data_IF_238643942840
#
_entry.id   IF_238643942840
#
_cell.length_a   1.000
_cell.length_b   1.000
_cell.length_c   1.000
_cell.angle_alpha   90.00
_cell.angle_beta   90.00
_cell.angle_gamma   90.00
#
_symmetry.space_group_name_H-M   'P 1'
#
loop_
_entity.id
_entity.type
_entity.pdbx_description
1 polymer ?
#
# COMPACT_ATOMS: atom_id res chain seq x y z
N UNK A 1 7.78 -6.38 12.84
CA UNK A 1 7.23 -5.63 12.21
C UNK A 1 7.12 -4.65 10.97
N UNK A 2 7.83 -3.66 11.98
CA UNK A 2 8.10 -2.59 10.89
C UNK A 2 8.84 -2.99 9.04
N UNK A 3 9.92 -4.16 9.73
CA UNK A 3 10.38 -4.96 8.50
C UNK A 3 9.27 -5.81 7.59
N UNK A 4 7.79 -5.72 7.87
CA UNK A 4 7.07 -6.73 7.39
C UNK A 4 6.36 -7.92 7.77
N UNK A 5 7.94 -8.21 8.62
CA UNK A 5 7.80 -9.80 9.71
C UNK A 5 6.68 -9.94 10.82
N UNK A 6 5.76 -10.81 10.78
CA UNK A 6 5.35 -11.35 11.83
C UNK A 6 5.26 -13.10 12.02
N UNK A 7 5.77 -13.01 13.34
CA UNK A 7 5.25 -14.63 14.06
C UNK A 7 3.88 -15.19 13.62
N UNK A 8 3.98 -16.38 12.35
CA UNK A 8 2.76 -17.22 12.70
C UNK A 8 2.35 -18.20 13.36
N UNK A 9 0.94 -18.09 13.43
CA UNK A 9 0.53 -19.13 14.28
C UNK A 9 -0.21 -20.23 14.15
N UNK A 10 0.45 -21.44 14.68
CA UNK A 10 1.22 -21.48 16.02
C UNK A 10 2.52 -21.10 16.08
N UNK A 11 2.67 -20.48 17.37
CA UNK A 11 3.69 -19.86 17.51
C UNK A 11 4.99 -20.70 17.70
N UNK A 12 4.71 -22.02 18.47
CA UNK A 12 5.63 -22.75 18.43
C UNK A 12 6.22 -23.82 17.44
N UNK A 13 5.55 -23.36 16.59
CA UNK A 13 6.31 -23.90 15.41
C UNK A 13 7.56 -23.03 14.30
N UNK A 14 7.95 -21.28 15.21
CA UNK A 14 9.18 -20.77 14.85
C UNK A 14 8.72 -20.66 13.60
N UNK A 15 7.99 -20.72 12.30
CA UNK A 15 7.48 -20.18 11.45
C UNK A 15 7.42 -18.60 11.85
N UNK A 16 7.09 -17.84 10.57
CA UNK A 16 6.80 -16.21 9.94
C UNK A 16 6.25 -16.11 8.81
N UNK A 17 5.71 -14.91 8.90
CA UNK A 17 4.85 -14.73 7.65
C UNK A 17 6.00 -12.94 7.27
N UNK A 18 6.19 -13.07 6.14
CA UNK A 18 6.88 -11.61 5.15
C UNK A 18 5.61 -11.31 4.52
N UNK A 19 5.07 -9.98 4.39
CA UNK A 19 4.40 -9.00 3.82
C UNK A 19 5.21 -8.24 2.94
N UNK A 20 4.97 -7.88 1.61
CA UNK A 20 6.07 -6.80 0.82
C UNK A 20 5.02 -5.78 0.43
N UNK A 21 6.06 -5.33 0.24
CA UNK A 21 5.58 -3.66 -0.34
C UNK A 21 5.64 -3.39 -1.84
N UNK A 22 4.33 -3.10 -2.49
CA UNK A 22 4.22 -2.88 -3.99
C UNK A 22 3.07 -1.91 -4.27
N UNK A 23 3.34 -0.92 -4.37
CA UNK A 23 2.92 0.16 -4.35
C UNK A 23 1.69 0.32 -5.31
N UNK A 24 0.62 0.25 -5.44
CA UNK A 24 -0.54 -0.09 -6.35
C UNK A 24 -0.70 -1.57 -7.43
N UNK A 25 0.34 -2.53 -6.60
CA UNK A 25 -0.10 -3.72 -6.72
C UNK A 25 1.12 -3.54 -7.95
N UNK A 26 2.15 -2.77 -8.51
CA UNK A 26 2.60 -3.22 -9.96
C UNK A 26 3.60 -3.85 -9.92
N UNK A 27 4.09 -4.73 -10.51
CA UNK A 27 4.99 -6.09 -10.60
C UNK A 27 5.62 -5.85 -11.94
N UNK A 28 7.16 -5.97 -12.43
CA UNK A 28 7.16 -5.87 -13.25
C UNK A 28 7.52 -7.57 -13.55
N UNK A 29 7.76 -8.10 -14.75
CA UNK A 29 8.62 -9.29 -15.08
C UNK A 29 9.91 -9.54 -14.23
N UNK A 30 10.62 -9.47 -13.86
CA UNK A 30 11.59 -9.54 -13.21
C UNK A 30 11.22 -9.44 -11.66
N UNK A 31 10.36 -8.76 -11.44
CA UNK A 31 10.28 -8.88 -10.01
C UNK A 31 8.97 -10.04 -9.71
N UNK A 32 8.09 -10.34 -10.56
CA UNK A 32 6.98 -11.51 -10.24
C UNK A 32 8.28 -13.21 -10.25
N UNK A 33 9.25 -12.85 -10.83
CA UNK A 33 10.15 -13.94 -11.53
C UNK A 33 10.81 -14.46 -9.76
N UNK A 34 11.50 -13.36 -9.83
CA UNK A 34 11.94 -13.35 -8.14
C UNK A 34 10.68 -13.53 -7.00
N UNK A 35 9.33 -12.95 -6.90
CA UNK A 35 8.60 -13.55 -6.20
C UNK A 35 8.37 -14.87 -6.38
N UNK A 36 8.41 -15.52 -7.13
CA UNK A 36 8.31 -16.74 -7.77
C UNK A 36 9.36 -18.10 -7.14
N UNK A 37 10.54 -17.70 -7.30
CA UNK A 37 11.67 -18.22 -6.79
C UNK A 37 11.54 -17.96 -5.34
N UNK A 38 11.54 -16.64 -4.53
CA UNK A 38 11.55 -16.85 -3.18
C UNK A 38 10.35 -17.46 -2.46
N UNK A 39 8.85 -18.02 -3.76
CA UNK A 39 8.06 -18.72 -2.98
C UNK A 39 8.38 -20.22 -3.37
N UNK A 40 8.76 -20.66 -4.24
CA UNK A 40 9.38 -21.96 -3.97
C UNK A 40 10.90 -22.16 -3.06
N UNK A 41 11.73 -21.18 -2.87
CA UNK A 41 12.72 -21.55 -2.12
C UNK A 41 12.72 -21.44 -0.62
N UNK A 42 11.44 -20.95 -0.11
CA UNK A 42 11.01 -20.78 1.40
C UNK A 42 9.75 -20.69 1.68
N UNK A 43 8.83 -20.54 0.55
CA UNK A 43 7.71 -20.26 1.23
C UNK A 43 6.85 -21.93 0.72
N UNK A 44 7.69 -22.94 0.51
CA UNK A 44 6.96 -24.01 0.22
C UNK A 44 6.11 -23.99 -0.78
N UNK A 45 6.05 -23.09 -1.90
CA UNK A 45 5.29 -23.24 -3.44
C UNK A 45 4.03 -22.25 -3.39
N UNK A 46 3.95 -22.06 -1.78
CA UNK A 46 2.76 -21.12 -2.01
C UNK A 46 2.99 -19.37 -1.56
N UNK A 47 2.48 -18.51 -2.21
CA UNK A 47 1.63 -16.76 -1.87
C UNK A 47 0.73 -16.85 -2.22
N UNK A 48 0.22 -15.51 -1.44
CA UNK A 48 -1.20 -15.02 -1.20
C UNK A 48 -0.69 -13.48 -1.65
N UNK A 49 -1.79 -13.51 -2.67
CA UNK A 49 -1.90 -11.85 -3.36
C UNK A 49 -3.49 -11.27 -2.02
N UNK A 50 -2.91 -10.46 -1.58
CA UNK A 50 -3.85 -9.81 -0.45
C UNK A 50 -4.62 -8.78 -0.99
N UNK A 51 -5.42 -8.35 -0.04
CA UNK A 51 -6.52 -7.59 0.01
C UNK A 51 -5.84 -6.09 -0.26
N UNK A 52 -5.21 -5.56 -0.45
CA UNK A 52 -4.31 -4.19 -0.48
C UNK A 52 -2.82 -4.42 -1.73
N UNK A 53 -2.96 -5.57 -2.48
CA UNK A 53 -1.94 -5.81 -3.68
C UNK A 53 -1.06 -5.90 -3.59
N UNK A 54 -0.48 -6.80 -2.43
CA UNK A 54 0.58 -6.83 -2.41
C UNK A 54 0.82 -8.54 -1.91
N UNK A 55 2.16 -9.25 -1.89
CA UNK A 55 2.12 -10.30 -1.86
C UNK A 55 2.54 -10.98 -0.53
N UNK A 56 1.88 -12.16 0.01
CA UNK A 56 2.65 -12.69 1.51
C UNK A 56 3.32 -13.83 1.22
N UNK A 57 4.43 -14.02 1.77
CA UNK A 57 5.46 -15.24 1.87
C UNK A 57 4.97 -16.02 3.50
N UNK A 58 5.06 -17.35 3.43
CA UNK A 58 4.16 -17.90 4.70
C UNK A 58 5.46 -19.29 5.06
N UNK A 59 5.31 -19.69 6.42
CA UNK A 59 6.12 -20.63 6.55
C UNK A 59 7.79 -20.40 7.03
N UNK A 60 8.15 -18.93 6.64
CA UNK A 60 9.60 -18.50 6.71
C UNK A 60 10.15 -19.14 7.87
N UNK A 61 11.61 -19.03 8.03
CA UNK A 61 12.33 -18.91 8.96
C UNK A 61 13.46 -17.96 9.21
N UNK A 62 13.47 -17.80 10.41
CA UNK A 62 13.90 -16.25 10.91
C UNK A 62 15.77 -16.17 10.89
N UNK A 63 16.30 -17.28 10.52
CA UNK A 63 17.55 -17.49 9.55
C UNK A 63 17.06 -17.40 8.03
N UNK A 64 16.25 -17.46 7.28
CA UNK A 64 16.06 -17.35 5.91
C UNK A 64 16.58 -15.55 5.46
N UNK A 65 15.84 -14.68 6.49
CA UNK A 65 15.22 -13.60 6.17
C UNK A 65 16.55 -12.43 5.88
N UNK A 66 18.09 -12.49 6.22
CA UNK A 66 18.69 -11.70 5.42
C UNK A 66 19.28 -11.94 4.32
N UNK A 67 18.62 -13.39 3.73
CA UNK A 67 18.09 -13.87 2.03
C UNK A 67 17.32 -13.51 1.18
N UNK A 68 16.25 -13.82 1.81
CA UNK A 68 14.80 -12.74 1.19
C UNK A 68 15.30 -11.43 1.36
N UNK A 69 15.27 -10.51 1.95
CA UNK A 69 15.84 -9.13 1.78
C UNK A 69 16.61 -8.92 1.06
N UNK A 70 17.98 -9.18 0.64
CA UNK A 70 18.76 -9.28 -0.51
C UNK A 70 18.25 -9.46 -1.37
N UNK A 71 17.55 -10.31 -1.82
CA UNK A 71 16.88 -10.65 -3.19
C UNK A 71 15.77 -9.79 -3.48
N UNK A 72 15.04 -9.46 -2.47
CA UNK A 72 13.62 -8.79 -2.51
C UNK A 72 14.16 -7.24 -3.21
N UNK A 73 15.83 -6.94 -2.29
CA UNK A 73 15.99 -5.21 -2.76
C UNK A 73 16.99 -5.63 -4.19
N UNK A 74 17.55 -6.67 -4.18
CA UNK A 74 17.90 -6.89 -5.99
C UNK A 74 16.63 -6.77 -7.05
N UNK A 75 15.84 -6.39 -6.62
CA UNK A 75 14.64 -6.12 -8.09
C UNK A 75 13.50 -5.02 -7.39
N UNK A 76 14.11 -4.31 -6.64
CA UNK A 76 13.43 -3.01 -6.36
C UNK A 76 12.17 -3.33 -5.25
N UNK A 77 12.05 -4.44 -4.38
CA UNK A 77 11.37 -4.64 -3.64
C UNK A 77 11.49 -4.77 -2.23
N UNK A 78 10.62 -3.99 -1.25
CA UNK A 78 10.65 -3.98 0.18
C UNK A 78 9.65 -4.43 0.85
N UNK A 79 9.94 -4.92 2.35
CA UNK A 79 9.18 -5.63 2.87
C UNK A 79 9.02 -4.51 4.25
N UNK A 80 9.88 -3.26 4.20
CA UNK A 80 10.01 -1.91 5.02
C UNK A 80 8.59 -1.58 5.47
N UNK A 81 7.98 -1.09 6.30
CA UNK A 81 6.61 -0.71 6.73
C UNK A 81 5.38 -1.16 6.29
N UNK A 82 5.47 -2.61 5.76
CA UNK A 82 4.33 -3.21 4.68
C UNK A 82 3.29 -3.59 6.41
N UNK A 83 3.83 -3.48 7.64
CA UNK A 83 3.36 -3.65 8.94
C UNK A 83 3.99 -3.02 9.92
N UNK A 84 3.21 -3.27 11.52
CA UNK A 84 3.35 -2.16 12.36
C UNK A 84 1.99 -1.15 12.36
N UNK A 85 2.47 -0.04 12.91
CA UNK A 85 2.08 1.38 13.41
C UNK A 85 2.94 2.47 12.31
N UNK A 86 2.38 1.92 11.22
CA UNK A 86 2.83 2.83 9.82
C UNK A 86 1.96 3.01 8.94
N UNK A 87 2.23 3.23 7.55
CA UNK A 87 1.25 3.68 6.61
C UNK A 87 1.45 2.31 5.76
N UNK A 88 0.51 1.64 5.70
CA UNK A 88 0.23 0.11 4.76
C UNK A 88 0.67 0.89 3.36
N UNK A 89 0.83 -0.35 2.20
CA UNK A 89 1.15 -0.65 0.80
C UNK A 89 -0.04 0.81 0.46
N UNK A 90 0.00 1.24 -0.52
CA UNK A 90 -0.93 2.19 -1.22
C UNK A 90 -1.60 1.64 -2.20
N UNK A 91 -2.52 1.89 -2.18
CA UNK A 91 -3.19 0.76 -3.33
C UNK A 91 -3.58 1.81 -4.31
N UNK A 92 -3.61 1.19 -5.54
CA UNK A 92 -4.04 1.98 -6.45
C UNK A 92 -5.39 1.36 -7.54
N UNK A 93 -5.42 2.08 -9.29
CA UNK A 93 -6.43 1.21 -10.14
C UNK A 93 -5.02 0.12 -10.54
N UNK A 94 -5.87 -0.97 -10.58
CA UNK A 94 -5.31 -2.36 -11.20
C UNK A 94 -4.79 -2.07 -12.63
N UNK A 95 -5.87 -0.81 -13.53
CA UNK A 95 -5.52 -0.75 -14.79
C UNK A 95 -5.52 1.04 -14.95
N UNK A 96 -4.43 1.37 -13.74
CA UNK A 96 -4.21 3.08 -14.19
C UNK A 96 -3.39 2.82 -15.56
N UNK A 97 -3.31 4.14 -16.36
CA UNK A 97 -3.28 4.85 -17.37
C UNK A 97 -3.54 3.21 -18.91
N UNK A 98 -4.61 2.60 -18.89
CA UNK A 98 -5.38 1.75 -19.83
C UNK A 98 -6.62 1.98 -19.72
N UNK A 99 -7.16 2.25 -18.61
CA UNK A 99 -8.33 2.69 -18.79
C UNK A 99 -8.79 4.29 -19.47
N UNK A 100 -9.62 4.24 -20.89
CA UNK A 100 -10.01 5.19 -21.91
C UNK A 100 -10.75 5.91 -20.99
N UNK A 101 -11.57 5.47 -20.00
CA UNK A 101 -12.58 6.34 -19.11
C UNK A 101 -12.27 6.49 -17.43
N UNK A 102 -10.95 6.32 -17.83
CA UNK A 102 -10.43 7.28 -16.37
C UNK A 102 -10.63 8.72 -16.38
N UNK A 103 -10.67 8.83 -15.08
CA UNK A 103 -11.01 10.46 -14.87
C UNK A 103 -9.67 11.39 -15.29
N UNK A 104 -8.59 10.37 -14.96
CA UNK A 104 -7.17 10.78 -14.89
C UNK A 104 -6.20 9.74 -14.20
N UNK A 105 -4.93 9.73 -14.90
CA UNK A 105 -4.18 8.16 -14.05
C UNK A 105 -3.43 9.10 -13.39
N UNK A 106 -3.85 8.58 -11.85
CA UNK A 106 -3.07 8.80 -10.74
C UNK A 106 -1.89 7.89 -10.55
N UNK A 107 -0.83 7.46 -11.21
CA UNK A 107 0.22 6.72 -10.78
C UNK A 107 1.21 7.20 -10.44
N UNK A 108 1.73 8.48 -10.56
CA UNK A 108 2.46 9.38 -10.22
C UNK A 108 2.24 10.16 -9.17
N UNK A 109 1.45 10.17 -8.67
CA UNK A 109 1.03 10.59 -7.25
C UNK A 109 0.74 9.43 -6.43
N UNK A 110 1.03 8.39 -6.62
CA UNK A 110 0.67 7.49 -5.90
C UNK A 110 1.87 6.68 -5.44
N UNK A 111 3.43 6.62 -6.73
CA UNK A 111 4.58 6.54 -6.46
C UNK A 111 5.28 7.77 -5.36
N UNK A 112 4.84 9.08 -5.75
CA UNK A 112 5.13 9.86 -4.45
C UNK A 112 5.05 10.04 -3.45
N UNK A 113 3.93 9.50 -2.75
CA UNK A 113 2.86 9.50 -1.73
C UNK A 113 3.47 8.66 -1.07
N UNK A 114 3.90 7.07 -1.65
CA UNK A 114 4.91 5.68 -1.41
C UNK A 114 6.21 6.13 -0.78
N UNK A 115 7.21 7.03 -1.57
CA UNK A 115 8.18 7.08 -1.97
C UNK A 115 8.37 8.21 -0.26
N UNK A 116 7.59 9.54 -0.61
CA UNK A 116 7.68 10.18 0.68
C UNK A 116 7.67 9.73 2.39
N UNK A 117 6.85 8.67 2.32
CA UNK A 117 5.50 8.00 3.58
C UNK A 117 6.52 6.83 3.97
N UNK A 118 7.73 6.07 3.48
CA UNK A 118 7.83 5.14 3.26
C UNK A 118 9.36 5.09 3.23
N UNK A 119 9.63 4.11 4.86
CA UNK A 119 11.20 4.69 5.05
C UNK A 119 11.58 5.90 5.50
N UNK A 120 10.33 6.86 5.89
CA UNK A 120 10.76 8.12 6.59
C UNK A 120 10.62 7.88 7.94
N UNK A 121 11.39 8.22 8.83
CA UNK A 121 11.52 7.93 10.06
C UNK A 121 10.17 8.81 10.77
N UNK A 122 9.83 9.98 10.12
CA UNK A 122 9.09 11.14 10.55
C UNK A 122 7.53 10.27 10.44
N UNK A 123 7.15 9.27 9.86
CA UNK A 123 5.61 8.51 9.98
C UNK A 123 6.19 7.01 9.86
N UNK A 124 7.25 6.51 11.24
CA UNK A 124 7.45 5.61 11.51
C UNK A 124 6.85 5.03 12.84
N UNK A 125 6.67 5.94 13.49
CA UNK A 125 5.56 5.40 14.31
C UNK A 125 4.63 6.54 14.75
N UNK A 126 3.24 6.22 14.00
CA UNK A 126 2.13 6.45 14.05
C UNK A 126 1.01 6.02 15.49
N UNK A 127 -0.22 6.46 15.84
CA UNK A 127 -0.74 6.00 16.63
C UNK A 127 -1.09 4.65 16.01
N UNK A 128 -1.32 4.56 15.04
CA UNK A 128 -2.18 3.45 14.56
C UNK A 128 -1.62 2.74 12.88
N UNK A 129 -1.84 2.12 12.53
CA UNK A 129 -1.94 1.14 10.83
C UNK A 129 -2.70 2.41 10.07
N UNK A 130 -1.87 3.02 9.61
CA UNK A 130 -2.60 3.80 8.33
C UNK A 130 -2.69 3.34 7.30
N UNK A 131 -3.74 3.99 6.33
CA UNK A 131 -4.06 2.66 5.11
C UNK A 131 -4.56 4.27 4.55
N UNK A 132 -3.60 3.92 3.17
CA UNK A 132 -3.86 4.88 1.90
C UNK A 132 -4.33 4.47 0.68
N UNK A 133 -5.42 5.32 0.44
CA UNK A 133 -5.84 4.68 -1.36
C UNK A 133 -5.78 5.68 -2.19
N UNK A 134 -5.02 5.71 -3.45
CA UNK A 134 -4.84 7.14 -4.62
C UNK A 134 -5.25 5.98 -5.75
N UNK A 135 -6.49 7.23 -6.44
CA UNK A 135 -6.85 6.74 -8.23
C UNK A 135 -7.94 7.74 -8.88
N UNK A 136 -7.77 7.64 -10.16
CA UNK A 136 -7.97 8.26 -10.59
C UNK A 136 -9.40 7.64 -11.46
N UNK A 137 -9.66 7.12 -11.06
CA UNK A 137 -10.57 6.03 -11.89
C UNK A 137 -12.46 6.34 -11.66
N UNK A 138 -13.33 6.28 -12.41
CA UNK A 138 -14.48 7.10 -11.91
C UNK A 138 -15.05 5.69 -11.30
N UNK A 139 -14.84 4.79 -10.56
CA UNK A 139 -15.42 3.73 -10.02
C UNK A 139 -14.99 3.36 -8.82
N UNK A 140 -14.24 4.18 -8.36
CA UNK A 140 -13.48 3.75 -6.81
C UNK A 140 -13.13 2.75 -6.31
N UNK A 141 -12.33 1.90 -7.73
CA UNK A 141 -12.07 0.74 -7.55
C UNK A 141 -11.01 0.03 -6.33
N UNK A 142 -10.32 1.83 -5.71
CA UNK A 142 -9.27 1.86 -4.57
C UNK A 142 -10.48 1.43 -3.18
N UNK A 143 -11.63 1.34 -2.92
CA UNK A 143 -12.33 1.33 -1.71
C UNK A 143 -11.98 2.86 -0.76
N UNK A 144 -12.10 3.92 -1.57
CA UNK A 144 -11.39 5.02 -0.47
C UNK A 144 -12.58 5.12 0.84
N UNK A 145 -13.70 4.94 0.19
CA UNK A 145 -14.41 5.12 2.03
C UNK A 145 -14.11 4.31 2.97
N UNK A 146 -12.93 3.09 3.06
CA UNK A 146 -12.30 1.76 4.17
C UNK A 146 -11.03 2.31 4.43
N UNK A 147 -10.62 3.80 3.75
CA UNK A 147 -8.93 4.11 4.09
C UNK A 147 -9.05 4.34 5.18
N UNK A 148 -7.92 5.35 5.57
CA UNK A 148 -7.57 6.16 6.33
C UNK A 148 -7.36 7.71 5.75
N UNK A 149 -7.11 7.58 4.71
CA UNK A 149 -7.08 8.88 3.48
C UNK A 149 -7.31 8.11 1.99
N UNK A 150 -8.34 8.26 1.29
CA UNK A 150 -8.78 7.89 0.12
C UNK A 150 -8.74 8.87 -0.87
N UNK A 151 -7.44 9.04 -1.85
CA UNK A 151 -7.75 10.03 -2.97
C UNK A 151 -8.27 9.01 -4.38
N UNK A 152 -9.57 9.73 -4.48
CA UNK A 152 -10.47 9.52 -5.38
C UNK A 152 -10.53 10.52 -6.90
N UNK A 153 -10.61 10.01 -7.88
CA UNK A 153 -11.02 10.99 -9.48
C UNK A 153 -12.27 11.74 -9.46
N UNK A 154 -12.06 13.36 -9.82
CA UNK A 154 -13.32 13.79 -9.09
C UNK A 154 -13.52 14.84 -10.13
N UNK A 155 -14.07 15.28 -11.20
CA UNK A 155 -15.03 16.00 -12.18
C UNK A 155 -15.54 17.53 -11.61
N UNK A 156 -14.79 18.93 -11.94
CA UNK A 156 -15.45 20.05 -11.67
C UNK A 156 -15.79 20.45 -12.68
N UNK A 157 -16.64 20.45 -13.14
CA UNK A 157 -17.08 21.15 -14.30
C UNK A 157 -16.04 20.65 -15.64
N UNK A 158 -14.91 21.47 -16.38
CA UNK A 158 -14.18 21.17 -16.94
C UNK A 158 -12.72 20.22 -16.92
N UNK A 159 -12.82 20.99 -14.98
CA UNK A 159 -11.52 20.39 -14.63
C UNK A 159 -11.24 19.05 -13.84
N UNK A 160 -10.22 18.31 -14.07
CA UNK A 160 -10.39 17.07 -13.64
C UNK A 160 -8.90 16.98 -12.56
N UNK A 161 -9.28 16.49 -11.61
CA UNK A 161 -8.62 16.37 -10.54
C UNK A 161 -9.02 15.42 -9.30
N UNK A 162 -9.13 15.13 -8.12
CA UNK A 162 -8.95 14.18 -7.27
C UNK A 162 -10.26 15.24 -6.19
N UNK A 163 -10.93 14.03 -5.71
CA UNK A 163 -11.09 14.38 -3.91
C UNK A 163 -10.62 13.62 -3.09
N UNK A 164 -11.11 13.83 -1.51
CA UNK A 164 -10.14 13.24 -0.92
C UNK A 164 -11.51 12.68 0.54
N UNK A 165 -11.33 11.18 0.99
CA UNK A 165 -12.13 10.65 1.87
C UNK A 165 -11.18 10.62 3.21
N UNK A 166 -11.55 10.76 4.54
CA UNK A 166 -10.38 10.80 5.76
C UNK A 166 -11.52 9.80 6.63
N UNK A 167 -10.53 9.09 7.61
CA UNK A 167 -10.98 8.13 8.63
C UNK A 167 -12.41 6.91 8.47
N UNK A 168 -11.44 6.30 7.35
CA UNK A 168 -11.87 5.16 7.09
C UNK A 168 -11.84 3.99 7.65
N UNK A 169 -12.57 2.43 7.99
CA UNK A 169 -11.76 1.96 8.70
C UNK A 169 -12.90 0.73 9.17
N UNK A 170 -12.53 -0.73 8.54
CA UNK A 170 -13.58 -1.74 9.08
C UNK A 170 -12.82 -3.05 10.22
N UNK A 171 -12.52 -1.94 11.17
CA UNK A 171 -12.11 -2.50 12.77
C UNK A 171 -13.31 -2.69 13.75
N UNK A 172 -13.65 -3.74 14.61
CA UNK A 172 -14.75 -3.79 15.30
C UNK A 172 -15.72 -2.73 15.36
N UNK A 173 -15.51 -1.76 15.40
CA UNK A 173 -16.62 -0.50 15.13
C UNK A 173 -16.01 0.03 13.65
N UNK A 174 -16.76 -0.09 12.46
CA UNK A 174 -16.54 0.08 11.26
C UNK A 174 -16.85 1.65 11.13
N UNK A 175 -16.34 2.48 10.89
CA UNK A 175 -16.76 3.78 9.83
C UNK A 175 -16.01 4.05 8.36
N UNK A 176 -17.15 4.70 7.78
CA UNK A 176 -16.88 5.26 6.38
C UNK A 176 -15.95 6.27 6.83
N UNK A 177 -14.73 6.59 5.27
CA UNK A 177 -14.74 7.78 5.42
C UNK A 177 -15.06 9.01 4.98
N UNK A 178 -15.23 10.13 5.88
CA UNK A 178 -15.65 11.46 5.35
C UNK A 178 -15.08 12.11 3.98
N UNK A 179 -16.03 12.22 3.09
CA UNK A 179 -15.83 13.13 2.06
C UNK A 179 -15.16 15.00 2.80
N UNK A 180 -14.14 15.08 2.64
CA UNK A 180 -14.09 17.07 2.53
C UNK A 180 -14.13 17.08 1.18
N UNK A 181 -14.75 18.88 1.79
CA UNK A 181 -15.26 19.29 0.43
C UNK A 181 -14.20 20.30 0.10
N UNK A 182 -13.40 19.99 -0.56
CA UNK A 182 -11.76 20.06 -1.35
C UNK A 182 -11.87 19.41 -2.80
N UNK A 183 -11.32 20.11 -3.58
CA UNK A 183 -10.91 19.73 -4.98
C UNK A 183 -9.41 19.74 -4.75
N UNK A 184 -8.46 18.83 -5.08
CA UNK A 184 -7.41 18.49 -5.43
C UNK A 184 -7.15 18.36 -6.79
N UNK A 185 -5.92 19.45 -7.15
CA UNK A 185 -4.75 19.12 -8.57
C UNK A 185 -4.31 17.70 -8.68
N UNK A 186 -3.79 17.10 -9.16
CA UNK A 186 -2.17 16.66 -8.94
C UNK A 186 -0.99 17.06 -7.90
N UNK A 187 -0.38 17.79 -8.41
CA UNK A 187 0.64 18.95 -7.45
C UNK A 187 0.18 18.81 -5.83
N UNK A 188 -1.57 19.15 -5.55
CA UNK A 188 -1.89 18.81 -4.36
C UNK A 188 -1.90 17.67 -3.26
N UNK A 189 -1.67 16.27 -4.25
CA UNK A 189 -2.19 15.04 -3.68
C UNK A 189 -0.68 14.57 -2.36
N UNK A 190 0.19 14.90 -2.93
CA UNK A 190 0.95 14.69 -1.91
C UNK A 190 1.50 15.74 -0.36
N UNK A 191 1.59 16.93 -0.86
CA UNK A 191 1.23 18.00 -0.02
C UNK A 191 0.20 17.41 1.18
N UNK A 192 -1.32 17.43 0.79
CA UNK A 192 -2.31 16.80 1.29
C UNK A 192 -2.12 15.18 2.50
N UNK A 193 -1.29 14.31 1.38
CA UNK A 193 -1.08 12.97 1.90
C UNK A 193 -0.18 13.17 3.73
N UNK A 194 0.99 14.54 3.42
CA UNK A 194 1.62 14.51 3.94
C UNK A 194 1.10 15.23 5.25
N UNK A 195 -0.30 16.27 5.18
CA UNK A 195 -0.13 16.79 6.23
C UNK A 195 -1.67 16.10 6.82
N UNK A 196 -2.19 15.18 6.21
CA UNK A 196 -2.68 14.22 6.81
C UNK A 196 -2.61 13.47 7.75
N UNK A 197 -1.19 12.88 7.38
CA UNK A 197 0.17 12.01 7.99
C UNK A 197 0.09 12.52 9.09
N UNK A 198 0.45 14.40 9.23
CA UNK A 198 0.67 14.92 10.12
C UNK A 198 -0.01 15.34 11.35
N UNK A 199 -1.13 14.98 10.76
CA UNK A 199 -2.17 15.13 11.63
C UNK A 199 -2.84 14.21 12.62
N UNK A 200 -2.69 12.94 11.45
CA UNK A 200 -2.44 11.52 12.40
C UNK A 200 -1.33 11.44 13.64
N UNK A 201 -0.43 11.73 13.22
CA UNK A 201 1.07 11.76 14.32
C UNK A 201 1.39 12.20 15.24
#
# INVERSE_FOLDING_TARGET
KWYGVYQQKPKEDGYFMLRTRIPGGLLNPIQMREMAALTDDFAHGFADVTTRQTVQLHWLRIEQFPEIFRRLESVGITSSGACGDITRNVVGCPVAGMDPDAILDASAELKAVDAHLTNNPEFSNLPRKYKISISGCRIMCTQPDINCVGVFGLERGQEKGYGIKVGGGLSSAPHLAQTLPVFLKPEDVLPMAHFTSVIYR
#
